data_IF_295410455956
#
_entry.id   IF_295410455956
#
_cell.length_a   1.000
_cell.length_b   1.000
_cell.length_c   1.000
_cell.angle_alpha   90.00
_cell.angle_beta   90.00
_cell.angle_gamma   90.00
#
_symmetry.space_group_name_H-M   'P 1'
#
loop_
_entity.id
_entity.type
_entity.pdbx_description
1 polymer ?
#
# COMPACT_ATOMS: atom_id res chain seq x y z
N UNK A 1 11.92 8.02 0.88
CA UNK A 1 10.71 7.61 0.48
C UNK A 1 9.39 7.96 0.99
N UNK A 2 8.34 9.00 0.54
CA UNK A 2 7.53 9.61 1.23
C UNK A 2 6.22 9.19 0.27
N UNK A 3 4.98 8.05 1.36
CA UNK A 3 4.17 7.42 1.06
C UNK A 3 3.16 8.59 0.68
N UNK A 4 2.97 9.72 0.86
CA UNK A 4 2.13 10.57 0.26
C UNK A 4 2.69 11.20 -1.01
N UNK A 5 3.44 10.87 -1.09
CA UNK A 5 4.29 11.30 -2.72
C UNK A 5 3.58 10.40 -3.44
N UNK A 6 3.83 9.02 -2.90
CA UNK A 6 3.37 7.60 -4.31
C UNK A 6 1.67 7.92 -3.77
N UNK A 7 0.61 7.93 -3.38
CA UNK A 7 -0.57 7.96 -3.31
C UNK A 7 -1.19 9.21 -4.35
N UNK A 8 0.13 10.62 -4.20
CA UNK A 8 -0.75 11.44 -5.22
C UNK A 8 -0.04 11.56 -6.81
N UNK A 9 0.79 9.47 -7.02
CA UNK A 9 1.06 9.52 -8.31
C UNK A 9 -0.63 9.05 -8.92
N UNK A 10 -1.27 8.57 -8.32
CA UNK A 10 -2.76 8.04 -8.46
C UNK A 10 -3.84 8.90 -8.16
N UNK A 11 -3.80 9.57 -6.86
CA UNK A 11 -4.70 10.80 -6.78
C UNK A 11 -4.11 12.35 -6.61
N UNK A 12 -4.03 13.10 -7.34
CA UNK A 12 -3.47 14.62 -7.38
C UNK A 12 -4.06 15.13 -5.86
N UNK A 13 -3.59 16.02 -5.02
CA UNK A 13 -3.63 16.99 -4.12
C UNK A 13 -5.06 17.41 -4.47
N UNK A 14 -5.48 17.74 -5.20
CA UNK A 14 -6.74 18.89 -5.81
C UNK A 14 -7.96 17.92 -6.65
N UNK A 15 -7.60 16.88 -6.49
CA UNK A 15 -8.91 15.35 -7.08
C UNK A 15 -9.32 15.39 -6.10
N UNK A 16 -10.80 15.42 -6.37
CA UNK A 16 -11.88 14.47 -5.15
C UNK A 16 -11.97 13.28 -5.58
N UNK A 17 -11.80 13.00 -4.13
CA UNK A 17 -12.10 11.48 -3.86
C UNK A 17 -13.18 10.96 -3.33
N UNK A 18 -14.53 11.36 -4.02
CA UNK A 18 -15.69 10.96 -4.03
C UNK A 18 -16.27 10.24 -5.69
N UNK A 19 -15.16 10.60 -6.40
CA UNK A 19 -16.01 9.89 -7.54
C UNK A 19 -14.93 8.45 -7.70
N UNK A 20 -13.44 8.23 -7.23
CA UNK A 20 -12.82 7.29 -7.34
C UNK A 20 -13.53 5.90 -6.91
N UNK A 21 -13.36 4.88 -7.75
CA UNK A 21 -14.16 3.81 -7.54
C UNK A 21 -13.29 2.86 -6.87
N UNK A 22 -14.06 1.95 -5.79
CA UNK A 22 -13.26 0.96 -5.66
C UNK A 22 -12.10 0.26 -6.14
N UNK A 23 -12.42 0.18 -7.52
CA UNK A 23 -11.39 -0.57 -8.05
C UNK A 23 -10.33 0.03 -8.50
N UNK A 24 -10.34 1.41 -8.59
CA UNK A 24 -9.00 2.19 -8.82
C UNK A 24 -8.35 2.36 -7.53
N UNK A 25 -9.16 2.73 -6.39
CA UNK A 25 -8.36 2.82 -4.94
C UNK A 25 -7.83 1.21 -4.77
N UNK A 26 -8.40 -0.18 -5.29
CA UNK A 26 -7.28 -1.28 -4.75
C UNK A 26 -6.26 -1.49 -5.85
N UNK A 27 -6.61 -0.89 -7.31
CA UNK A 27 -5.12 -0.51 -7.91
C UNK A 27 -4.42 0.15 -7.90
N UNK A 28 -4.73 1.30 -7.28
CA UNK A 28 -3.61 1.95 -6.18
C UNK A 28 -2.68 1.83 -5.04
N UNK A 29 -3.62 0.78 -4.37
CA UNK A 29 -3.18 0.17 -3.27
C UNK A 29 -2.47 -1.06 -3.62
N UNK A 30 -2.75 -1.76 -4.44
CA UNK A 30 -2.14 -2.99 -4.80
C UNK A 30 -0.63 -2.70 -4.84
N UNK A 31 -0.75 -1.91 -6.33
CA UNK A 31 0.75 -1.38 -7.13
C UNK A 31 1.59 -0.63 -5.61
N UNK A 32 0.64 0.27 -4.80
CA UNK A 32 1.63 1.09 -3.59
C UNK A 32 2.21 -0.33 -2.65
N UNK A 33 1.80 -1.53 -2.49
CA UNK A 33 2.22 -2.60 -1.46
C UNK A 33 2.92 -3.32 -2.11
N UNK A 34 2.99 -3.66 -3.26
CA UNK A 34 3.71 -4.80 -4.07
C UNK A 34 5.07 -3.58 -4.58
N UNK A 35 5.20 -2.25 -4.41
CA UNK A 35 6.17 -1.42 -4.95
C UNK A 35 7.29 -1.71 -4.25
N UNK A 36 8.61 -2.64 -4.42
CA UNK A 36 10.17 -2.55 -3.72
C UNK A 36 10.92 -0.68 -3.00
N UNK A 37 10.93 -1.07 -1.71
CA UNK A 37 10.83 0.35 -1.36
C UNK A 37 12.21 0.24 -0.55
N UNK A 38 13.41 1.35 -0.69
CA UNK A 38 14.56 1.58 -0.38
C UNK A 38 14.78 1.24 0.65
N UNK A 39 13.98 2.26 1.55
CA UNK A 39 13.71 2.14 3.01
C UNK A 39 13.13 0.52 4.07
N UNK A 40 13.23 0.04 3.24
CA UNK A 40 12.98 -1.85 3.91
C UNK A 40 13.79 -2.62 2.64
N UNK A 41 14.85 -2.47 2.43
CA UNK A 41 16.17 -2.92 2.25
C UNK A 41 15.33 -3.53 0.75
N UNK A 42 14.51 -2.70 -0.53
CA UNK A 42 13.69 -3.17 -1.33
C UNK A 42 13.14 -4.34 -1.93
N UNK A 43 12.40 -4.77 -0.05
CA UNK A 43 11.08 -5.56 -0.13
C UNK A 43 10.15 -4.45 -0.30
N UNK A 44 9.12 -5.62 -0.40
CA UNK A 44 7.51 -4.41 -0.67
C UNK A 44 6.69 -4.49 0.43
N UNK A 45 6.46 -3.36 0.65
CA UNK A 45 5.08 -3.08 2.29
C UNK A 45 4.89 -4.67 2.42
N UNK A 46 3.81 -5.39 1.18
CA UNK A 46 3.06 -6.57 1.62
C UNK A 46 4.15 -7.33 1.88
N UNK A 47 5.12 -8.05 1.55
CA UNK A 47 6.38 -9.01 2.05
C UNK A 47 6.88 -8.54 3.60
N UNK A 48 6.93 -7.00 3.98
CA UNK A 48 7.13 -7.12 5.53
C UNK A 48 6.15 -6.89 6.49
N UNK A 49 4.72 -6.91 6.13
CA UNK A 49 3.88 -6.59 6.71
C UNK A 49 3.59 -8.28 6.81
N UNK A 50 3.24 -9.11 6.12
CA UNK A 50 3.28 -10.63 5.78
C UNK A 50 4.40 -11.09 6.94
N UNK A 51 5.55 -10.75 6.54
CA UNK A 51 6.20 -11.43 7.43
C UNK A 51 6.05 -10.85 9.42
N UNK A 52 5.46 -9.56 9.47
CA UNK A 52 5.62 -9.17 10.67
C UNK A 52 4.17 -9.74 11.15
N UNK A 53 3.01 -9.69 10.21
CA UNK A 53 2.14 -10.73 10.88
C UNK A 53 1.80 -12.30 11.15
N UNK A 54 2.57 -13.17 10.32
CA UNK A 54 3.61 -14.26 10.88
C UNK A 54 4.20 -14.55 12.08
N UNK A 55 5.08 -13.36 12.34
CA UNK A 55 6.19 -13.50 13.57
C UNK A 55 5.52 -12.85 15.07
N UNK A 56 4.27 -12.04 14.62
CA UNK A 56 3.38 -11.90 15.75
C UNK A 56 2.19 -12.81 15.72
N UNK A 57 1.94 -13.56 15.07
CA UNK A 57 1.31 -15.12 15.75
C UNK A 57 -0.53 -14.82 16.61
N UNK A 58 -0.99 -13.66 16.30
CA UNK A 58 -2.23 -13.61 17.00
C UNK A 58 -3.62 -12.72 16.45
N UNK A 59 -3.08 -12.22 15.79
CA UNK A 59 -4.15 -11.08 14.71
C UNK A 59 -4.44 -11.76 13.54
N UNK A 60 -5.71 -12.46 13.05
CA UNK A 60 -5.92 -12.50 11.61
C UNK A 60 -5.64 -11.20 10.59
N UNK A 61 -5.56 -12.08 9.39
CA UNK A 61 -6.46 -11.62 8.23
C UNK A 61 -6.78 -12.79 7.11
N UNK A 62 -7.67 -13.09 7.47
CA UNK A 62 -8.41 -13.13 6.40
C UNK A 62 -8.61 -12.49 5.03
N UNK A 63 -8.43 -12.68 4.37
CA UNK A 63 -8.77 -11.81 2.63
C UNK A 63 -9.24 -12.59 2.15
#
# INVERSE_FOLDING_TARGET
ENHNGLLRQFFPKRMALDNVSEKEAFRATDLMNNRPRKCLGYKTPFEVFAKMTFLNGSVALMG
#
